data_IF_003455402699
#
_entry.id   IF_003455402699
#
_cell.length_a   1.000
_cell.length_b   1.000
_cell.length_c   1.000
_cell.angle_alpha   90.00
_cell.angle_beta   90.00
_cell.angle_gamma   90.00
#
_symmetry.space_group_name_H-M   'P 1'
#
loop_
_entity.id
_entity.type
_entity.pdbx_description
1 polymer ?
#
# COMPACT_ATOMS: atom_id res chain seq x y z
N UNK A 1 -0.03 -17.65 -4.85
CA UNK A 1 -1.06 -16.12 -4.07
C UNK A 1 -1.36 -15.13 -4.89
N UNK A 2 -0.16 -14.83 -4.62
CA UNK A 2 -0.11 -12.81 -5.20
C UNK A 2 0.46 -13.44 -6.79
N UNK A 3 1.13 -13.51 -7.07
CA UNK A 3 1.56 -13.95 -8.80
C UNK A 3 0.22 -13.91 -9.18
N UNK A 4 -0.77 -15.13 -8.82
CA UNK A 4 -1.86 -16.06 -9.59
C UNK A 4 -3.50 -14.84 -9.65
N UNK A 5 -3.06 -13.46 -9.08
CA UNK A 5 -4.09 -13.04 -8.18
C UNK A 5 -3.74 -12.06 -9.61
N UNK A 6 -2.51 -11.27 -9.77
CA UNK A 6 -1.84 -10.86 -10.90
C UNK A 6 -2.17 -11.21 -11.92
N UNK A 7 -1.63 -12.64 -12.19
CA UNK A 7 -2.45 -13.33 -13.47
C UNK A 7 -3.74 -12.93 -13.89
N UNK A 8 -4.40 -13.12 -12.67
CA UNK A 8 -6.26 -13.02 -13.30
C UNK A 8 -6.45 -11.70 -13.21
N UNK A 9 -5.52 -11.09 -13.28
CA UNK A 9 -6.18 -9.28 -13.24
C UNK A 9 -5.79 -8.88 -14.68
N UNK A 10 -4.60 -9.62 -15.18
CA UNK A 10 -4.37 -9.47 -16.80
C UNK A 10 -5.54 -9.87 -18.16
N UNK A 11 -6.12 -11.27 -17.72
CA UNK A 11 -7.43 -11.87 -18.05
C UNK A 11 -8.57 -11.31 -18.07
N UNK A 12 -9.02 -10.67 -16.87
CA UNK A 12 -10.31 -10.23 -15.96
C UNK A 12 -10.54 -8.76 -16.83
N UNK A 13 -9.55 -8.13 -16.99
CA UNK A 13 -9.13 -6.59 -17.77
C UNK A 13 -8.80 -6.42 -19.44
N UNK A 14 -8.52 -7.52 -19.61
CA UNK A 14 -8.11 -7.78 -21.03
C UNK A 14 -8.86 -7.08 -21.97
N UNK A 15 -10.60 -7.49 -21.81
CA UNK A 15 -11.42 -6.70 -22.51
C UNK A 15 -11.35 -5.08 -22.52
N UNK A 16 -10.96 -4.64 -21.88
CA UNK A 16 -11.00 -2.98 -21.90
C UNK A 16 -9.74 -2.59 -22.48
N UNK A 17 -9.86 -1.43 -23.48
CA UNK A 17 -8.97 -0.59 -24.61
C UNK A 17 -8.30 0.57 -24.06
N UNK A 18 -7.14 0.98 -23.75
CA UNK A 18 -6.87 2.42 -23.48
C UNK A 18 -7.99 3.22 -24.60
N UNK A 19 -7.64 4.43 -24.07
CA UNK A 19 -8.60 5.65 -24.59
C UNK A 19 -7.52 6.09 -25.67
N UNK A 20 -8.09 6.44 -27.06
CA UNK A 20 -7.25 7.64 -27.75
C UNK A 20 -7.99 8.44 -28.05
N UNK A 21 -7.24 10.04 -27.84
CA UNK A 21 -6.01 10.22 -26.95
C UNK A 21 -6.29 9.70 -25.03
N UNK A 22 -5.17 9.50 -24.77
CA UNK A 22 -5.25 9.12 -23.26
C UNK A 22 -5.85 10.06 -22.44
N UNK A 23 -6.49 9.71 -21.44
CA UNK A 23 -7.17 11.19 -20.14
C UNK A 23 -5.32 11.82 -19.39
N UNK A 24 -4.24 12.19 -20.50
CA UNK A 24 -3.15 12.88 -19.62
C UNK A 24 -3.08 13.63 -20.47
N UNK A 25 -2.16 15.10 -19.41
CA UNK A 25 -1.64 16.06 -20.43
C UNK A 25 -0.20 15.99 -21.13
N UNK A 26 -0.41 16.47 -22.65
CA UNK A 26 0.50 16.20 -23.48
C UNK A 26 1.34 17.05 -23.92
N UNK A 27 0.84 18.85 -23.11
CA UNK A 27 1.46 19.95 -23.72
C UNK A 27 2.59 19.91 -22.64
N UNK A 28 3.17 19.28 -21.23
CA UNK A 28 3.89 19.54 -20.04
C UNK A 28 4.55 18.44 -19.57
N UNK A 29 3.23 17.04 -19.43
CA UNK A 29 3.90 15.77 -18.95
C UNK A 29 4.49 14.92 -19.55
N UNK A 30 3.67 14.75 -20.94
CA UNK A 30 4.06 13.29 -21.64
C UNK A 30 3.94 14.08 -22.99
N UNK A 31 5.05 13.69 -23.87
CA UNK A 31 5.27 13.84 -25.03
C UNK A 31 4.04 12.84 -26.01
N UNK A 32 3.20 13.75 -26.80
CA UNK A 32 2.43 12.71 -27.71
C UNK A 32 3.18 11.21 -28.60
N UNK A 33 4.10 11.27 -28.77
CA UNK A 33 4.84 9.77 -28.98
C UNK A 33 5.13 8.87 -28.08
N UNK A 34 4.81 9.42 -26.60
CA UNK A 34 5.17 8.80 -25.38
C UNK A 34 3.94 8.29 -24.88
N UNK A 35 2.87 9.46 -25.15
CA UNK A 35 1.28 8.61 -24.83
C UNK A 35 1.12 7.57 -26.01
N UNK A 36 1.33 8.10 -27.39
CA UNK A 36 1.07 7.24 -28.24
C UNK A 36 1.46 5.63 -28.49
N UNK A 37 2.71 5.81 -28.01
CA UNK A 37 4.09 4.49 -27.34
C UNK A 37 3.19 3.65 -26.22
N UNK A 38 2.87 4.33 -24.94
CA UNK A 38 2.16 3.97 -23.58
C UNK A 38 0.52 3.20 -24.62
N UNK A 39 -0.04 3.45 -25.07
CA UNK A 39 -1.84 3.18 -25.41
C UNK A 39 -1.43 2.09 -26.48
N UNK A 40 -0.11 1.93 -27.34
CA UNK A 40 -0.40 0.51 -28.00
C UNK A 40 1.01 -0.08 -27.68
N UNK A 41 1.14 -0.46 -26.56
CA UNK A 41 1.92 -1.18 -25.91
C UNK A 41 1.47 -2.58 -25.06
N UNK A 42 1.66 -3.90 -25.77
CA UNK A 42 0.77 -5.02 -24.82
C UNK A 42 0.84 -4.72 -23.30
N UNK A 43 -0.05 -4.46 -21.93
CA UNK A 43 0.03 -4.22 -21.06
C UNK A 43 1.00 -5.04 -19.78
N UNK A 44 1.35 -6.66 -20.22
CA UNK A 44 2.05 -6.88 -19.82
C UNK A 44 3.97 -6.49 -19.69
N UNK A 45 4.32 -5.37 -21.02
CA UNK A 45 5.28 -5.01 -21.67
C UNK A 45 5.63 -3.70 -21.53
N UNK A 46 4.27 -2.59 -20.45
CA UNK A 46 4.62 -1.66 -20.59
C UNK A 46 5.78 -1.16 -19.32
N UNK A 47 6.98 -0.14 -20.11
CA UNK A 47 7.61 0.12 -18.79
C UNK A 47 7.25 0.83 -17.74
N UNK A 48 7.71 0.29 -16.27
CA UNK A 48 7.92 1.31 -15.21
C UNK A 48 8.11 2.39 -15.31
N UNK A 49 8.72 3.04 -16.10
CA UNK A 49 9.25 4.82 -16.32
C UNK A 49 8.25 5.54 -16.99
N UNK A 50 7.50 4.84 -18.46
CA UNK A 50 6.47 4.88 -19.04
C UNK A 50 5.44 5.26 -18.20
N UNK A 51 4.52 4.15 -17.17
CA UNK A 51 4.07 4.58 -17.13
C UNK A 51 3.78 5.09 -15.79
N UNK A 52 5.01 5.12 -14.86
CA UNK A 52 5.09 6.77 -14.10
C UNK A 52 4.63 8.05 -14.89
N UNK A 53 5.28 8.48 -15.74
CA UNK A 53 4.84 9.57 -16.49
C UNK A 53 3.45 9.62 -16.92
N UNK A 54 2.83 8.66 -16.94
CA UNK A 54 1.52 9.10 -17.02
C UNK A 54 0.61 8.76 -15.72
N UNK A 55 1.13 8.21 -14.50
CA UNK A 55 0.23 8.34 -13.41
C UNK A 55 0.68 9.71 -12.60
N UNK A 56 1.99 10.28 -12.73
CA UNK A 56 2.34 11.38 -12.16
C UNK A 56 1.86 12.72 -13.23
N UNK A 57 1.41 12.59 -14.61
CA UNK A 57 1.12 13.48 -15.22
C UNK A 57 -0.05 14.50 -15.01
N UNK A 58 -0.04 15.37 -15.32
CA UNK A 58 -2.08 16.06 -15.04
C UNK A 58 -2.73 15.47 -16.14
N UNK A 59 -3.86 15.61 -15.36
CA UNK A 59 -5.21 14.66 -15.71
C UNK A 59 -6.55 15.58 -15.47
N UNK A 60 -7.24 14.99 -16.02
CA UNK A 60 -8.97 15.36 -15.89
C UNK A 60 -8.75 14.89 -14.06
N UNK A 61 -9.60 15.50 -12.95
CA UNK A 61 -9.94 15.30 -12.13
C UNK A 61 -10.84 13.38 -12.01
N UNK A 62 -11.10 13.12 -12.83
CA UNK A 62 -11.53 12.09 -12.96
C UNK A 62 -11.32 11.47 -14.40
N UNK A 63 -10.38 10.18 -14.82
CA UNK A 63 -10.33 9.86 -15.83
C UNK A 63 -11.51 9.03 -16.49
N UNK A 64 -11.11 8.48 -17.80
CA UNK A 64 -12.13 7.56 -18.38
C UNK A 64 -11.97 5.79 -17.50
N UNK A 65 -12.72 5.41 -17.06
CA UNK A 65 -12.73 4.44 -16.53
C UNK A 65 -12.23 3.37 -16.89
N UNK A 66 -12.08 2.98 -17.98
CA UNK A 66 -12.02 1.64 -19.33
C UNK A 66 -10.33 1.92 -19.34
N UNK A 67 -9.77 3.52 -19.50
CA UNK A 67 -8.58 3.37 -19.42
C UNK A 67 -7.53 2.92 -18.06
N UNK A 68 -7.91 3.32 -17.24
CA UNK A 68 -7.57 3.02 -15.79
C UNK A 68 -7.61 1.27 -15.90
N UNK A 69 -8.87 0.56 -16.21
CA UNK A 69 -9.34 -0.90 -15.94
C UNK A 69 -8.01 -1.18 -17.05
N UNK A 70 -8.02 -0.46 -17.99
CA UNK A 70 -6.89 -1.32 -18.88
C UNK A 70 -5.82 -1.08 -18.89
N UNK A 71 -4.96 -0.36 -17.88
CA UNK A 71 -3.79 -0.18 -17.65
C UNK A 71 -3.24 -0.92 -16.00
N UNK A 72 -4.69 -1.60 -15.27
CA UNK A 72 -4.75 -1.94 -13.73
C UNK A 72 -3.68 -3.13 -13.63
N UNK A 73 -3.67 -3.52 -14.51
CA UNK A 73 -3.21 -5.42 -13.76
C UNK A 73 -1.66 -4.56 -14.44
N UNK A 74 -0.71 -4.12 -15.12
CA UNK A 74 0.27 -3.63 -15.26
C UNK A 74 0.40 -3.07 -13.40
N UNK A 75 -0.31 -2.10 -13.07
CA UNK A 75 0.14 -1.94 -11.45
C UNK A 75 0.45 -2.54 -10.68
N UNK A 76 -0.57 -3.18 -10.69
CA UNK A 76 -0.40 -5.02 -9.63
C UNK A 76 1.17 -5.43 -10.06
N UNK A 77 1.61 -5.98 -10.95
CA UNK A 77 2.51 -6.65 -11.07
C UNK A 77 3.42 -5.64 -10.73
N UNK A 78 3.66 -4.61 -10.94
CA UNK A 78 5.08 -3.78 -10.74
C UNK A 78 5.02 -3.23 -9.19
N UNK A 79 4.35 -3.30 -8.37
CA UNK A 79 3.67 -3.30 -7.08
C UNK A 79 4.27 -4.60 -6.34
N UNK A 80 3.48 -5.53 -7.36
CA UNK A 80 4.28 -7.07 -6.72
C UNK A 80 6.12 -7.06 -6.75
N UNK A 81 6.16 -6.09 -7.43
CA UNK A 81 7.52 -6.37 -7.47
C UNK A 81 8.64 -5.26 -6.36
N UNK A 82 7.54 -4.76 -5.83
CA UNK A 82 8.28 -3.05 -4.79
C UNK A 82 8.22 -2.21 -6.16
N UNK A 83 7.82 -2.38 -7.68
CA UNK A 83 8.42 -0.93 -8.66
C UNK A 83 7.81 -0.11 -9.15
N UNK A 84 7.11 0.72 -7.80
CA UNK A 84 6.22 1.92 -7.87
C UNK A 84 5.66 2.96 -9.19
N UNK A 85 5.01 2.55 -9.86
CA UNK A 85 4.69 3.55 -11.16
C UNK A 85 4.46 5.03 -10.85
N UNK A 86 5.42 5.60 -10.06
CA UNK A 86 4.77 6.97 -9.53
C UNK A 86 6.41 7.37 -8.78
N UNK A 87 6.80 8.71 -8.74
CA UNK A 87 7.54 9.29 -7.69
C UNK A 87 7.32 9.10 -6.08
N UNK A 88 6.01 9.19 -5.96
CA UNK A 88 5.58 9.30 -5.01
C UNK A 88 4.81 7.62 -4.39
N UNK A 89 4.88 6.38 -3.73
CA UNK A 89 4.18 5.37 -3.43
C UNK A 89 3.09 5.73 -3.14
N UNK A 90 2.94 6.49 -2.26
CA UNK A 90 1.36 6.58 -1.75
C UNK A 90 0.43 7.03 -2.79
N UNK A 91 0.81 7.73 -3.67
CA UNK A 91 0.16 7.68 -4.75
C UNK A 91 -0.03 6.80 -6.47
N UNK A 92 0.22 6.05 -6.06
CA UNK A 92 0.86 4.70 -7.18
C UNK A 92 -0.69 4.29 -7.90
N UNK A 93 -1.60 4.58 -6.45
CA UNK A 93 -2.89 3.94 -7.10
C UNK A 93 -3.95 5.80 -7.25
N UNK A 94 -3.13 6.77 -7.27
CA UNK A 94 -4.39 7.81 -7.75
C UNK A 94 -4.88 8.13 -8.59
N UNK A 95 -4.76 6.78 -9.73
CA UNK A 95 -6.12 7.43 -10.85
C UNK A 95 -7.26 6.08 -10.36
N UNK A 96 -6.89 5.43 -9.67
CA UNK A 96 -8.18 4.93 -8.75
C UNK A 96 -9.30 5.64 -8.07
N UNK A 97 -8.73 6.44 -7.27
CA UNK A 97 -9.36 7.45 -5.99
C UNK A 97 -10.60 8.07 -6.68
N UNK A 98 -11.12 8.48 -8.10
CA UNK A 98 -12.33 8.97 -8.34
C UNK A 98 -13.32 8.74 -8.36
N UNK A 99 -12.85 6.82 -8.85
CA UNK A 99 -14.05 5.51 -8.86
C UNK A 99 -14.90 5.25 -7.74
N UNK A 100 -16.37 5.14 -7.98
CA UNK A 100 -17.00 4.57 -6.62
C UNK A 100 -17.03 2.99 -7.25
N UNK A 101 -17.34 2.25 -6.42
CA UNK A 101 -17.69 0.64 -6.10
C UNK A 101 -18.67 0.53 -7.51
N UNK A 102 -19.33 1.18 -7.76
CA UNK A 102 -20.75 0.90 -8.51
C UNK A 102 -19.94 1.01 -10.25
N UNK A 103 -18.87 1.27 -9.89
CA UNK A 103 -18.33 1.94 -12.03
C UNK A 103 -17.38 0.37 -12.06
N UNK A 104 -17.15 -0.19 -10.93
CA UNK A 104 -16.69 -1.89 -11.20
C UNK A 104 -17.43 -2.95 -11.13
N UNK A 105 -17.42 -4.45 -11.84
CA UNK A 105 -18.03 -5.06 -11.75
C UNK A 105 -17.88 -6.09 -10.59
N UNK A 106 -18.89 -6.82 -9.78
CA UNK A 106 -18.76 -7.61 -9.48
C UNK A 106 -17.12 -8.56 -8.72
N UNK A 107 -16.92 -9.39 -10.05
CA UNK A 107 -15.42 -10.34 -10.49
C UNK A 107 -14.41 -9.09 -10.36
N UNK A 108 -14.64 -7.92 -10.63
CA UNK A 108 -13.47 -6.84 -10.60
C UNK A 108 -13.24 -6.33 -9.20
N UNK A 109 -14.39 -5.88 -8.60
CA UNK A 109 -14.29 -5.85 -6.92
C UNK A 109 -13.49 -6.44 -6.22
N UNK A 110 -13.99 -8.07 -6.30
CA UNK A 110 -13.40 -9.48 -6.18
C UNK A 110 -11.97 -9.15 -6.29
N UNK A 111 -11.48 -9.05 -7.20
CA UNK A 111 -9.96 -9.28 -7.65
C UNK A 111 -9.31 -8.00 -7.26
N UNK A 112 -10.36 -6.52 -6.86
CA UNK A 112 -9.15 -5.35 -6.56
C UNK A 112 -8.96 -6.13 -4.90
N UNK A 113 -9.96 -6.48 -3.98
CA UNK A 113 -10.05 -6.71 -2.71
C UNK A 113 -8.82 -8.42 -2.59
N UNK A 114 -9.01 -9.23 -3.11
CA UNK A 114 -7.70 -10.36 -3.09
C UNK A 114 -6.64 -9.92 -3.46
N UNK A 115 -6.09 -8.59 -4.45
CA UNK A 115 -5.13 -8.10 -4.84
C UNK A 115 -4.80 -7.36 -3.41
N UNK A 116 -5.79 -6.54 -2.68
CA UNK A 116 -5.10 -5.77 -1.74
C UNK A 116 -4.64 -6.72 -0.49
N UNK A 117 -5.27 -7.80 -0.20
CA UNK A 117 -5.21 -8.61 0.62
C UNK A 117 -3.67 -9.60 0.48
N UNK A 118 -3.52 -10.11 -0.63
CA UNK A 118 -2.36 -10.98 -1.00
C UNK A 118 -1.64 -9.80 -1.27
N UNK A 119 -1.05 -8.59 -1.82
CA UNK A 119 -0.08 -8.27 -1.98
C UNK A 119 0.35 -6.98 -0.49
N UNK A 120 -0.92 -7.00 0.61
CA UNK A 120 -0.66 -6.65 2.03
C UNK A 120 0.29 -7.49 2.61
N UNK A 121 -0.21 -8.77 2.29
CA UNK A 121 0.68 -10.24 3.52
C UNK A 121 1.66 -10.17 2.94
N UNK A 122 2.16 -10.21 1.69
CA UNK A 122 3.52 -10.05 0.93
C UNK A 122 4.08 -8.69 1.15
N UNK A 123 4.35 -7.54 1.57
CA UNK A 123 4.56 -6.43 2.01
C UNK A 123 5.10 -6.91 3.60
N UNK A 124 4.10 -7.59 4.46
CA UNK A 124 4.49 -8.41 6.08
C UNK A 124 5.13 -9.27 5.63
N UNK A 125 5.37 -10.38 4.97
CA UNK A 125 6.26 -11.55 4.89
C UNK A 125 7.70 -10.68 4.17
N UNK A 126 7.80 -9.45 4.43
CA UNK A 126 9.26 -8.82 3.75
C UNK A 126 9.87 -7.34 4.69
N UNK A 127 11.11 -7.90 5.44
CA UNK A 127 11.55 -6.64 5.92
C UNK A 127 13.11 -6.63 5.72
N UNK A 128 13.69 -5.19 5.33
CA UNK A 128 12.69 -4.24 5.17
C UNK A 128 12.11 -4.06 3.57
N UNK A 129 11.05 -3.55 3.74
CA UNK A 129 10.38 -3.28 2.25
C UNK A 129 11.30 -2.80 1.10
N UNK A 130 11.74 -3.55 0.08
CA UNK A 130 12.67 -3.41 -1.03
C UNK A 130 12.29 -1.97 -1.88
N UNK A 131 12.02 -0.97 -1.41
CA UNK A 131 11.97 0.11 -1.63
C UNK A 131 12.18 1.01 -1.09
N UNK A 132 13.14 2.39 -1.60
CA UNK A 132 13.78 3.44 -0.79
C UNK A 132 13.10 4.06 0.26
N UNK A 133 13.40 3.91 1.37
CA UNK A 133 12.73 4.57 2.86
C UNK A 133 11.29 4.65 2.51
N UNK A 134 10.88 3.63 2.02
CA UNK A 134 9.68 3.51 2.24
C UNK A 134 9.02 2.35 3.33
N UNK A 135 8.09 2.75 4.42
CA UNK A 135 7.63 1.73 5.22
C UNK A 135 6.10 1.61 5.28
N UNK A 136 5.64 0.24 5.85
CA UNK A 136 4.05 0.02 6.10
C UNK A 136 2.95 0.54 5.93
N UNK A 137 3.11 2.07 6.62
CA UNK A 137 2.21 3.23 6.98
C UNK A 137 2.23 3.95 5.47
N UNK A 138 3.10 4.16 4.38
CA UNK A 138 3.03 4.50 3.09
C UNK A 138 2.44 3.25 1.91
N UNK A 139 2.39 2.19 2.22
CA UNK A 139 1.79 1.20 1.88
C UNK A 139 0.50 1.56 2.09
N UNK A 140 -0.43 1.31 3.43
CA UNK A 140 -1.44 1.34 4.24
C UNK A 140 -2.30 2.93 3.52
N UNK A 141 -1.35 4.18 3.10
CA UNK A 141 -1.61 5.09 2.79
C UNK A 141 -2.08 5.09 1.31
N UNK A 142 -1.41 4.02 0.47
CA UNK A 142 -1.79 4.29 -1.02
C UNK A 142 -2.71 3.01 -1.20
N UNK A 143 -2.97 2.18 -0.29
CA UNK A 143 -4.07 1.59 -0.08
C UNK A 143 -5.38 1.60 -0.12
N UNK A 144 -5.71 2.68 1.36
CA UNK A 144 -6.54 3.50 1.68
C UNK A 144 -6.84 4.95 1.19
N UNK A 145 -5.83 5.35 -0.05
CA UNK A 145 -6.53 6.25 -0.97
C UNK A 145 -7.32 5.72 -1.79
N UNK A 146 -7.02 4.65 -2.38
CA UNK A 146 -7.24 3.68 -3.44
C UNK A 146 -8.62 3.21 -3.03
N UNK A 147 -9.50 3.34 -1.72
CA UNK A 147 -10.61 2.70 -1.20
C UNK A 147 -10.62 1.35 -0.81
N UNK A 148 -9.37 0.86 -0.66
CA UNK A 148 -9.65 -0.88 0.11
C UNK A 148 -9.37 -0.60 1.46
N UNK A 149 -10.47 -1.56 1.99
CA UNK A 149 -10.74 -2.20 3.20
C UNK A 149 -9.59 -1.73 4.53
N UNK A 150 -9.29 -1.12 4.28
CA UNK A 150 -7.88 -1.11 5.51
C UNK A 150 -8.26 -1.92 6.53
N UNK A 151 -9.77 -1.66 7.44
CA UNK A 151 -9.72 -2.36 8.57
C UNK A 151 -9.44 -4.50 8.35
N UNK A 152 -9.85 -4.63 6.93
CA UNK A 152 -9.51 -6.22 6.83
C UNK A 152 -7.64 -6.13 6.87
N UNK A 153 -7.52 -5.77 6.44
CA UNK A 153 -5.88 -5.23 6.29
C UNK A 153 -5.23 -5.52 7.59
N UNK A 154 -6.00 -4.48 8.10
CA UNK A 154 -5.22 -4.75 9.98
C UNK A 154 -5.43 -5.81 10.72
N UNK A 155 -6.79 -6.55 10.48
CA UNK A 155 -6.95 -7.49 10.85
C UNK A 155 -6.05 -8.68 10.44
N UNK A 156 -5.66 -9.06 9.06
CA UNK A 156 -4.88 -9.72 8.33
C UNK A 156 -3.28 -9.36 9.79
N UNK A 157 -3.24 -8.21 9.63
CA UNK A 157 -1.61 -7.88 10.33
C UNK A 157 -1.84 -8.78 11.85
N UNK A 158 -3.14 -8.11 12.35
CA UNK A 158 -2.93 -8.53 13.88
C UNK A 158 -3.22 -10.29 13.91
N UNK A 159 -3.25 -11.13 13.02
CA UNK A 159 -3.35 -12.48 12.98
C UNK A 159 -1.51 -13.26 12.63
N UNK A 160 -0.82 -12.04 11.89
CA UNK A 160 0.56 -11.87 11.22
C UNK A 160 1.64 -12.15 12.05
N UNK A 161 1.89 -13.22 12.97
CA UNK A 161 2.84 -13.43 13.90
C UNK A 161 4.32 -13.51 13.28
N UNK A 162 4.97 -13.11 12.70
CA UNK A 162 6.07 -13.19 12.22
C UNK A 162 7.22 -11.93 12.49
N UNK A 163 8.28 -12.15 12.60
CA UNK A 163 9.55 -11.42 13.13
C UNK A 163 9.59 -10.29 12.31
N UNK A 164 8.99 -10.09 10.67
CA UNK A 164 9.22 -9.22 9.82
C UNK A 164 7.79 -8.94 10.14
N UNK A 165 6.18 -8.86 10.39
CA UNK A 165 5.42 -8.32 10.66
C UNK A 165 5.80 -7.50 12.02
N UNK A 166 6.19 -7.94 12.56
CA UNK A 166 6.84 -7.43 14.08
C UNK A 166 7.45 -6.16 13.83
N UNK A 167 8.33 -6.12 13.17
CA UNK A 167 9.41 -4.61 12.84
C UNK A 167 8.86 -3.69 12.10
N UNK A 168 7.57 -4.11 11.21
CA UNK A 168 6.92 -2.91 10.44
C UNK A 168 5.96 -2.74 11.59
N UNK A 169 5.29 -3.31 12.15
CA UNK A 169 4.69 -2.76 13.51
C UNK A 169 5.13 -2.24 14.62
N UNK A 170 6.35 -2.08 14.69
CA UNK A 170 7.47 -1.80 15.71
C UNK A 170 7.32 0.11 14.52
N UNK A 171 7.84 -0.28 13.80
CA UNK A 171 8.05 1.10 12.02
C UNK A 171 7.05 2.28 12.65
N UNK A 172 6.04 1.48 12.52
CA UNK A 172 4.42 2.30 12.43
C UNK A 172 4.06 2.92 13.79
N UNK A 173 4.59 2.34 15.09
CA UNK A 173 4.57 2.92 15.91
C UNK A 173 5.43 3.96 16.72
N UNK A 174 6.56 4.05 16.08
CA UNK A 174 7.69 4.99 16.48
C UNK A 174 7.48 5.82 15.24
N UNK A 175 7.66 6.14 14.35
CA UNK A 175 7.67 6.14 12.67
C UNK A 175 6.34 7.02 12.17
N UNK A 176 5.57 5.98 12.04
CA UNK A 176 3.87 6.47 11.74
C UNK A 176 3.60 7.36 11.73
N UNK A 177 3.77 8.16 12.65
CA UNK A 177 2.84 9.31 12.90
C UNK A 177 3.97 10.62 13.18
N UNK A 178 3.77 11.63 13.54
CA UNK A 178 4.13 12.67 13.24
C UNK A 178 4.63 13.20 14.97
N UNK A 179 5.69 13.37 15.03
CA UNK A 179 6.53 13.62 16.13
C UNK A 179 5.87 14.30 17.25
N UNK A 180 5.41 16.13 16.48
CA UNK A 180 5.01 17.08 17.05
C UNK A 180 3.61 16.97 17.30
N UNK A 181 2.79 16.36 16.23
CA UNK A 181 1.39 16.14 15.75
C UNK A 181 0.87 14.60 16.09
N UNK A 182 0.78 13.95 16.64
CA UNK A 182 0.97 12.63 17.03
C UNK A 182 -0.46 12.02 16.28
N UNK A 183 -1.71 12.77 16.01
CA UNK A 183 -2.83 12.27 15.77
C UNK A 183 -2.88 12.48 14.48
N UNK A 184 -1.99 12.81 13.72
CA UNK A 184 -1.72 13.58 11.88
C UNK A 184 -0.18 11.99 11.83
N UNK A 185 -0.59 11.51 10.31
CA UNK A 185 0.91 10.51 9.94
C UNK A 185 1.80 11.40 9.12
N UNK A 186 3.09 11.05 9.54
CA UNK A 186 3.86 11.49 9.42
C UNK A 186 4.39 11.89 7.58
N UNK A 187 3.53 10.50 6.62
CA UNK A 187 3.87 11.26 5.26
C UNK A 187 2.81 11.86 5.11
N UNK A 188 2.70 13.14 4.50
CA UNK A 188 2.30 14.46 4.06
C UNK A 188 0.85 13.78 2.96
N UNK A 189 0.77 12.76 2.69
CA UNK A 189 0.21 12.26 1.64
C UNK A 189 -1.15 11.45 2.97
N UNK A 190 -0.83 11.30 4.21
CA UNK A 190 -1.83 10.53 5.14
C UNK A 190 -2.86 11.41 5.25
N UNK A 191 -3.90 10.41 5.28
CA UNK A 191 -5.47 11.67 5.87
C UNK A 191 -5.65 11.01 7.65
N UNK A 192 -6.65 12.61 7.99
CA UNK A 192 -6.48 12.11 9.46
C UNK A 192 -7.14 10.86 9.87
N UNK A 193 -8.70 10.26 8.71
CA UNK A 193 -9.23 9.40 8.96
C UNK A 193 -8.36 7.98 8.94
N UNK A 194 -7.35 7.90 8.18
CA UNK A 194 -6.28 7.04 8.28
C UNK A 194 -5.91 6.46 9.22
N UNK A 195 -5.66 7.92 9.86
CA UNK A 195 -4.73 7.96 11.29
C UNK A 195 -5.69 7.52 12.45
N UNK A 196 -6.76 8.02 12.29
CA UNK A 196 -7.96 7.81 13.56
C UNK A 196 -8.04 6.20 13.57
N UNK A 197 -8.28 5.66 12.41
CA UNK A 197 -8.37 4.13 12.11
C UNK A 197 -7.19 3.33 12.90
N UNK A 198 -5.62 4.08 12.00
CA UNK A 198 -4.66 3.47 13.01
C UNK A 198 -4.38 3.51 14.13
N UNK A 199 -4.38 4.47 14.82
CA UNK A 199 -4.33 5.17 16.34
C UNK A 199 -5.59 4.17 17.15
N UNK A 200 -6.59 3.82 16.67
CA UNK A 200 -7.87 3.29 17.51
C UNK A 200 -7.42 1.70 17.37
N UNK A 201 -6.84 0.97 15.88
CA UNK A 201 -6.02 -0.17 15.78
C UNK A 201 -5.20 -0.39 17.25
N UNK A 202 -4.19 0.52 16.74
CA UNK A 202 -3.40 0.56 17.84
C UNK A 202 -3.49 0.20 19.64
N UNK A 203 -4.55 0.93 19.85
CA UNK A 203 -4.89 1.44 21.06
C UNK A 203 -5.33 -0.47 21.42
N UNK A 204 -5.96 -1.06 20.81
CA UNK A 204 -6.40 -2.39 20.99
C UNK A 204 -5.82 -3.12 21.30
N UNK A 205 -6.63 -4.35 22.68
CA UNK A 205 -6.16 -4.38 23.89
C UNK A 205 -6.14 -6.10 23.12
N UNK A 206 -6.34 -6.74 22.24
CA UNK A 206 -6.15 -7.79 21.52
C UNK A 206 -4.60 -7.87 20.41
N UNK A 207 -4.65 -6.47 19.82
CA UNK A 207 -3.72 -6.42 18.67
C UNK A 207 -2.34 -6.08 19.83
N UNK A 208 -2.50 -5.33 21.35
CA UNK A 208 -1.28 -4.77 22.43
C UNK A 208 -0.86 -6.29 22.52
N UNK A 209 -2.07 -7.34 22.89
CA UNK A 209 -1.49 -8.55 23.63
C UNK A 209 -1.29 -9.61 22.53
N UNK A 210 -1.43 -9.53 21.05
CA UNK A 210 -0.90 -10.74 20.21
C UNK A 210 1.03 -10.07 20.01
N UNK A 211 1.02 -8.61 19.48
CA UNK A 211 2.34 -8.38 19.26
C UNK A 211 3.01 -8.51 20.51
N UNK A 212 2.78 -7.96 21.54
CA UNK A 212 3.43 -7.84 22.83
C UNK A 212 4.13 -9.84 23.00
N UNK A 213 3.14 -10.89 22.86
CA UNK A 213 3.73 -12.05 22.88
C UNK A 213 4.58 -12.28 21.84
N UNK A 214 4.70 -11.82 20.79
CA UNK A 214 5.72 -12.30 19.65
C UNK A 214 6.98 -11.29 19.94
N UNK A 215 6.76 -10.00 20.29
CA UNK A 215 8.06 -9.19 21.09
C UNK A 215 9.18 -9.62 21.71
N UNK A 216 8.25 -10.44 22.79
CA UNK A 216 8.50 -10.79 24.30
C UNK A 216 9.83 -12.32 23.25
N UNK A 217 9.07 -13.05 22.34
CA UNK A 217 9.83 -14.36 21.96
C UNK A 217 10.84 -13.82 21.38
N UNK A 218 10.59 -12.75 20.95
CA UNK A 218 11.52 -12.27 19.74
C UNK A 218 13.02 -12.01 20.33
N UNK A 219 12.71 -11.09 21.44
CA UNK A 219 13.69 -10.88 22.15
C UNK A 219 14.38 -11.76 23.10
N UNK A 220 13.61 -12.63 23.41
CA UNK A 220 14.27 -14.16 24.41
C UNK A 220 14.91 -15.03 23.08
N UNK A 221 14.52 -15.05 21.90
CA UNK A 221 15.58 -15.75 20.91
C UNK A 221 16.48 -15.21 20.04
N UNK A 222 16.56 -13.80 20.57
CA UNK A 222 17.67 -13.27 20.10
C UNK A 222 18.59 -13.21 18.68
N UNK A 223 18.37 -13.96 18.07
CA UNK A 223 18.80 -14.36 17.08
C UNK A 223 18.79 -13.26 15.47
N UNK A 224 19.37 -12.86 15.02
CA UNK A 224 19.54 -11.70 13.57
C UNK A 224 18.56 -10.95 13.98
N UNK A 225 18.86 -10.21 14.70
CA UNK A 225 18.02 -9.01 15.53
C UNK A 225 19.32 -7.73 15.23
N UNK A 226 19.24 -6.77 14.78
CA UNK A 226 20.39 -5.55 15.27
C UNK A 226 20.09 -4.97 16.66
N UNK A 227 20.88 -4.69 17.16
CA UNK A 227 20.94 -3.66 18.69
C UNK A 227 19.83 -2.77 18.68
N UNK A 228 20.08 -1.88 17.55
CA UNK A 228 19.20 -0.84 17.26
C UNK A 228 17.18 -1.78 17.64
N UNK A 229 17.21 -2.39 16.55
CA UNK A 229 15.97 -3.01 16.66
C UNK A 229 15.52 -4.09 17.62
N UNK A 230 16.53 -4.63 18.73
CA UNK A 230 16.41 -4.61 19.90
C UNK A 230 16.04 -3.70 21.39
N UNK A 231 16.20 -2.73 20.80
CA UNK A 231 16.26 -1.30 21.97
C UNK A 231 15.12 -1.10 21.83
N UNK A 232 14.20 -0.78 20.44
CA UNK A 232 13.06 -0.36 20.03
C UNK A 232 12.21 -1.34 20.38
N UNK A 233 12.15 -2.67 20.29
CA UNK A 233 11.53 -3.69 20.23
C UNK A 233 11.11 -3.46 22.14
N UNK A 234 12.37 -3.13 23.22
CA UNK A 234 11.82 -3.17 23.98
C UNK A 234 11.37 -2.55 25.03
N UNK A 235 11.66 -0.92 24.14
CA UNK A 235 10.74 0.03 24.51
C UNK A 235 9.62 -0.31 24.06
N UNK A 236 8.87 -0.63 22.85
CA UNK A 236 7.68 -1.07 22.53
C UNK A 236 6.75 -2.21 23.19
N UNK A 237 7.69 -2.65 23.51
CA UNK A 237 7.42 -3.76 24.64
C UNK A 237 6.42 -3.55 26.08
N UNK A 238 7.37 -2.97 26.92
CA UNK A 238 6.83 -1.88 27.71
C UNK A 238 6.00 -0.94 27.63
N UNK A 239 5.50 0.07 26.61
CA UNK A 239 4.82 0.90 25.83
C UNK A 239 3.12 0.01 25.59
N UNK A 240 3.39 -1.06 24.94
CA UNK A 240 2.34 -1.37 24.92
C UNK A 240 1.78 -2.51 26.34
N UNK A 241 2.33 -2.94 27.20
CA UNK A 241 2.38 -3.29 28.24
C UNK A 241 1.62 -2.71 29.18
N UNK A 242 2.09 -1.33 29.62
CA UNK A 242 1.88 -0.61 30.73
C UNK A 242 0.11 -0.14 30.60
N UNK A 243 -0.38 -0.66 31.04
CA UNK A 243 -2.10 0.00 31.18
C UNK A 243 -1.96 1.57 31.75
N UNK A 244 -2.65 1.99 30.58
CA UNK A 244 -2.69 3.31 30.57
C UNK A 244 -4.07 3.54 31.89
N UNK A 245 -3.47 3.94 32.83
CA UNK A 245 -4.08 3.90 34.05
C UNK A 245 -4.97 5.44 33.83
N UNK A 246 -6.13 4.80 34.01
CA UNK A 246 -7.18 5.89 33.46
C UNK A 246 -7.33 7.40 34.31
N UNK A 247 -7.07 8.37 33.66
CA UNK A 247 -7.33 9.66 34.59
C UNK A 247 -8.76 9.87 33.85
#
# INVERSE_FOLDING_TARGET
MLTEIIDKSYELFAKYMPTRPLDICTDCCMTPEKEFKLASLPVRQIPKNLLAEYNDGAKPEKTRIEEVKHFLPRYFDLLGQFEFPTHSTELSFSRLTPFDKIEWTKDELELLNQFSVEYFKHCLSIYPLPCFNDRIDTILIMLWKAGFNIGDLLTIWENENTKESTLHFRDLNFHGFDQYNHPKLSSAFGGKELADILLIWLDTETVKQTFAATIEQLIIENKYLADTDINELNLLYDIIRTKKNGS
#
